data_IF_988349021672
#
_entry.id   IF_988349021672
#
_cell.length_a   1.000
_cell.length_b   1.000
_cell.length_c   1.000
_cell.angle_alpha   90.00
_cell.angle_beta   90.00
_cell.angle_gamma   90.00
#
_symmetry.space_group_name_H-M   'P 1'
#
loop_
_entity.id
_entity.type
_entity.pdbx_description
1 polymer ?
#
# COMPACT_ATOMS: atom_id res chain seq x y z
N UNK A 1 -11.82 -25.97 -12.39
CA UNK A 1 -10.57 -24.78 -12.17
C UNK A 1 -10.70 -23.93 -14.19
N UNK A 2 -11.19 -22.82 -14.04
CA UNK A 2 -11.49 -21.97 -14.90
C UNK A 2 -9.17 -21.93 -15.40
N UNK A 3 -8.88 -22.51 -16.48
CA UNK A 3 -8.14 -21.94 -17.08
C UNK A 3 -7.12 -20.62 -16.74
N UNK A 4 -5.86 -20.39 -16.26
CA UNK A 4 -6.02 -18.81 -16.40
C UNK A 4 -5.03 -18.12 -17.67
N UNK A 5 -5.71 -17.60 -18.33
CA UNK A 5 -5.00 -17.36 -19.59
C UNK A 5 -4.53 -15.60 -19.32
N UNK A 6 -3.00 -15.85 -19.61
CA UNK A 6 -2.82 -14.34 -19.25
C UNK A 6 -2.81 -13.49 -20.78
N UNK A 7 -2.38 -12.47 -20.71
CA UNK A 7 -3.09 -11.04 -21.17
C UNK A 7 -1.78 -11.36 -22.36
N UNK A 8 -2.33 -11.09 -23.69
CA UNK A 8 -1.43 -10.89 -24.97
C UNK A 8 0.16 -9.90 -24.42
N UNK A 9 1.04 -10.92 -24.69
CA UNK A 9 2.61 -10.47 -24.83
C UNK A 9 2.99 -10.40 -22.86
N UNK A 10 2.24 -11.04 -21.79
CA UNK A 10 2.36 -11.80 -20.62
C UNK A 10 2.40 -13.05 -20.62
N UNK A 11 3.03 -13.49 -19.57
CA UNK A 11 3.27 -14.84 -19.46
C UNK A 11 2.88 -15.05 -17.95
N UNK A 12 2.04 -16.16 -17.61
CA UNK A 12 1.58 -16.51 -16.41
C UNK A 12 2.47 -17.37 -15.08
N UNK A 13 2.94 -16.70 -14.71
CA UNK A 13 4.30 -17.49 -13.76
C UNK A 13 3.32 -17.89 -12.82
N UNK A 14 2.67 -19.11 -12.15
CA UNK A 14 2.43 -19.72 -10.80
C UNK A 14 2.81 -19.27 -9.57
N UNK A 15 3.05 -18.37 -8.73
CA UNK A 15 4.19 -18.55 -7.61
C UNK A 15 4.02 -19.29 -6.22
N UNK A 16 2.47 -19.23 -5.73
CA UNK A 16 2.47 -19.53 -4.01
C UNK A 16 1.31 -20.19 -4.05
N UNK A 17 0.91 -21.48 -3.60
CA UNK A 17 -0.73 -21.88 -2.85
C UNK A 17 -1.06 -21.64 -1.70
N UNK A 18 -2.06 -21.10 -1.43
CA UNK A 18 -1.74 -20.44 0.15
C UNK A 18 -3.84 -20.99 0.30
N UNK A 19 -3.99 -21.88 1.85
CA UNK A 19 -5.59 -21.94 1.70
C UNK A 19 -6.46 -20.67 2.03
N UNK A 20 -7.41 -20.43 1.39
CA UNK A 20 -8.61 -19.36 1.57
C UNK A 20 -9.86 -20.25 2.46
N UNK A 21 -10.41 -19.49 3.56
CA UNK A 21 -11.76 -20.77 3.94
C UNK A 21 -12.55 -19.79 3.36
N UNK A 22 -13.52 -20.84 2.06
CA UNK A 22 -14.66 -20.23 2.02
C UNK A 22 -15.77 -21.57 1.62
N UNK A 23 -16.72 -20.58 2.24
CA UNK A 23 -18.04 -21.28 2.82
C UNK A 23 -17.94 -22.29 4.57
N UNK A 24 -16.92 -22.24 4.95
CA UNK A 24 -16.54 -23.32 6.10
C UNK A 24 -15.24 -23.40 5.85
N UNK A 25 -15.05 -24.02 4.78
CA UNK A 25 -14.34 -24.68 4.07
C UNK A 25 -12.70 -24.47 3.51
N UNK A 26 -11.46 -24.86 3.87
CA UNK A 26 -10.56 -25.01 2.70
C UNK A 26 -10.09 -25.19 1.70
N UNK A 27 -9.80 -24.47 0.57
CA UNK A 27 -9.97 -24.25 -0.43
C UNK A 27 -8.43 -23.53 -0.63
N UNK A 28 -7.46 -24.23 -1.90
CA UNK A 28 -5.80 -23.95 -2.04
C UNK A 28 -6.53 -23.00 -3.47
N UNK A 29 -5.83 -21.50 -3.38
CA UNK A 29 -5.81 -20.67 -4.16
C UNK A 29 -4.13 -20.68 -4.87
N UNK A 30 -4.27 -20.23 -5.91
CA UNK A 30 -2.92 -20.66 -6.17
C UNK A 30 -2.52 -19.02 -6.95
N UNK A 31 -1.27 -17.90 -6.77
CA UNK A 31 -0.87 -17.08 -6.86
C UNK A 31 -0.68 -17.11 -8.52
N UNK A 32 -0.71 -15.87 -9.18
CA UNK A 32 -0.04 -15.96 -10.64
C UNK A 32 0.46 -14.88 -10.75
N UNK A 33 1.89 -14.38 -10.97
CA UNK A 33 2.19 -13.34 -11.55
C UNK A 33 2.11 -13.51 -13.26
N UNK A 34 1.64 -12.05 -14.03
CA UNK A 34 1.78 -11.82 -15.42
C UNK A 34 2.90 -10.88 -15.59
N UNK A 35 3.89 -11.85 -16.32
CA UNK A 35 5.14 -10.93 -16.74
C UNK A 35 5.58 -10.84 -17.69
N UNK A 36 5.81 -9.38 -18.41
CA UNK A 36 6.20 -9.20 -19.52
C UNK A 36 7.12 -8.67 -19.46
N UNK A 37 8.11 -9.34 -20.71
CA UNK A 37 9.53 -8.77 -20.46
C UNK A 37 9.04 -7.45 -21.26
N UNK A 38 10.10 -6.49 -19.85
CA UNK A 38 9.51 -5.08 -20.24
C UNK A 38 11.42 -4.47 -20.02
N UNK A 39 12.21 -5.24 -19.83
CA UNK A 39 13.54 -4.70 -20.00
C UNK A 39 14.30 -3.79 -21.25
N UNK A 40 13.35 -3.77 -21.94
CA UNK A 40 13.35 -2.92 -23.35
C UNK A 40 13.01 -1.49 -22.95
N UNK A 41 11.86 -1.54 -21.41
CA UNK A 41 10.93 0.01 -21.55
C UNK A 41 11.34 0.38 -20.20
N UNK A 42 11.77 -0.40 -19.43
CA UNK A 42 12.10 -0.29 -18.11
C UNK A 42 13.54 -0.39 -17.37
N UNK A 43 14.32 0.76 -16.81
CA UNK A 43 15.90 0.26 -16.37
C UNK A 43 15.54 0.00 -15.00
N UNK A 44 15.10 -1.02 -14.68
CA UNK A 44 14.27 -1.59 -13.43
C UNK A 44 15.41 -3.62 -13.37
N UNK A 45 15.88 -2.99 -12.25
CA UNK A 45 16.51 -4.74 -11.63
C UNK A 45 15.43 -5.42 -10.55
N UNK A 46 14.49 -6.16 -11.24
CA UNK A 46 13.44 -6.66 -10.66
C UNK A 46 14.05 -7.72 -9.91
N UNK A 47 14.74 -7.20 -8.50
CA UNK A 47 15.17 -7.98 -7.57
C UNK A 47 14.20 -9.01 -6.95
N UNK A 48 14.04 -10.23 -7.28
CA UNK A 48 13.47 -11.48 -7.03
C UNK A 48 13.27 -12.00 -5.32
N UNK A 49 12.29 -11.30 -4.95
CA UNK A 49 12.66 -12.02 -3.54
C UNK A 49 12.33 -13.67 -3.24
N UNK A 50 13.28 -14.27 -2.62
CA UNK A 50 13.06 -15.49 -2.43
C UNK A 50 11.74 -15.35 -1.17
N UNK A 51 10.60 -16.12 -1.10
CA UNK A 51 10.25 -16.11 0.27
C UNK A 51 10.92 -16.65 1.26
N UNK A 52 11.19 -16.25 3.00
CA UNK A 52 11.76 -16.88 3.64
C UNK A 52 9.96 -17.60 4.03
N UNK A 53 10.67 -18.59 4.55
CA UNK A 53 9.46 -19.15 5.09
C UNK A 53 8.80 -19.14 6.41
N UNK A 54 7.28 -19.72 6.31
CA UNK A 54 6.37 -19.41 7.42
C UNK A 54 7.45 -19.32 8.64
N UNK A 55 7.53 -18.33 9.78
CA UNK A 55 7.57 -18.00 10.99
C UNK A 55 6.92 -19.18 12.16
N UNK A 56 7.14 -20.15 12.59
CA UNK A 56 6.35 -20.83 14.07
C UNK A 56 5.90 -20.06 14.72
N UNK A 57 3.93 -19.83 14.04
CA UNK A 57 3.35 -19.38 15.67
C UNK A 57 3.72 -18.93 16.79
N UNK A 58 3.42 -17.63 17.32
CA UNK A 58 3.81 -17.66 18.62
C UNK A 58 2.62 -17.98 19.53
N UNK A 59 2.48 -18.43 20.65
CA UNK A 59 1.24 -18.96 21.18
C UNK A 59 0.80 -17.09 21.93
N UNK A 60 2.02 -16.43 22.55
CA UNK A 60 1.76 -15.52 23.33
C UNK A 60 1.26 -14.15 22.72
N UNK A 61 1.14 -13.95 20.97
CA UNK A 61 0.75 -12.55 20.35
C UNK A 61 0.50 -13.33 19.15
N UNK A 62 -0.14 -12.67 18.50
CA UNK A 62 -0.23 -11.97 16.60
C UNK A 62 0.93 -11.04 16.44
N UNK A 63 1.16 -11.16 14.94
CA UNK A 63 2.12 -9.90 14.12
C UNK A 63 1.22 -9.53 13.42
N UNK A 64 1.23 -8.27 13.66
CA UNK A 64 0.67 -7.52 12.80
C UNK A 64 1.34 -6.62 11.52
N UNK A 65 1.49 -6.65 10.50
CA UNK A 65 2.23 -5.56 9.69
C UNK A 65 1.57 -4.60 9.10
N UNK A 66 1.60 -3.15 8.74
CA UNK A 66 1.11 -2.13 7.62
C UNK A 66 2.46 -0.98 7.20
N UNK A 67 1.88 -1.70 5.96
CA UNK A 67 2.72 -0.70 4.63
C UNK A 67 1.95 0.28 4.22
N UNK A 68 2.45 1.50 3.98
CA UNK A 68 1.84 2.46 3.04
C UNK A 68 2.10 3.43 2.22
N UNK A 69 1.33 3.87 1.43
CA UNK A 69 1.44 5.23 0.61
C UNK A 69 2.52 4.74 -0.34
N UNK A 70 2.54 3.35 -1.20
CA UNK A 70 3.76 3.42 -2.28
C UNK A 70 3.98 4.53 -3.66
N UNK A 71 2.75 4.96 -3.44
CA UNK A 71 2.35 6.11 -4.89
C UNK A 71 2.90 5.29 -6.29
N UNK A 72 2.55 4.03 -5.91
CA UNK A 72 3.11 3.58 -7.17
C UNK A 72 2.48 4.41 -8.81
N UNK A 73 3.35 5.08 -9.74
CA UNK A 73 3.27 5.65 -10.77
C UNK A 73 4.50 5.79 -11.89
N UNK A 74 4.79 7.02 -12.34
CA UNK A 74 5.49 7.08 -13.17
C UNK A 74 5.49 8.24 -14.17
N UNK A 75 6.84 8.91 -14.08
CA UNK A 75 6.53 10.08 -15.30
C UNK A 75 7.17 9.71 -16.34
N UNK A 76 6.91 9.77 -17.64
CA UNK A 76 7.04 9.67 -18.95
C UNK A 76 8.16 10.78 -19.46
N UNK A 77 9.40 10.72 -19.45
CA UNK A 77 10.47 11.81 -20.04
C UNK A 77 11.56 11.09 -21.08
N UNK A 78 10.81 11.88 -22.06
CA UNK A 78 11.16 11.33 -23.76
C UNK A 78 11.04 9.55 -24.24
N UNK A 79 9.65 9.42 -23.57
CA UNK A 79 9.71 7.95 -23.41
C UNK A 79 10.39 6.81 -22.85
N UNK A 80 10.97 7.27 -21.81
CA UNK A 80 11.57 6.57 -20.57
C UNK A 80 10.54 6.75 -19.29
N UNK A 81 10.00 5.75 -19.07
CA UNK A 81 8.97 5.59 -18.09
C UNK A 81 10.19 5.62 -16.65
N UNK A 82 10.31 6.49 -15.71
CA UNK A 82 10.87 6.85 -14.47
C UNK A 82 10.03 6.33 -13.13
N UNK A 83 10.03 5.87 -11.96
CA UNK A 83 9.29 5.63 -11.02
C UNK A 83 9.22 6.57 -10.41
N UNK A 84 7.75 6.61 -9.81
CA UNK A 84 7.82 8.05 -8.67
C UNK A 84 7.61 7.26 -7.50
N UNK A 85 7.39 6.12 -7.06
CA UNK A 85 7.50 5.37 -6.07
C UNK A 85 8.80 4.78 -5.70
N UNK A 86 9.18 4.46 -4.66
CA UNK A 86 10.97 3.56 -4.61
C UNK A 86 10.84 2.24 -4.58
N UNK A 87 11.33 1.99 -5.59
CA UNK A 87 11.80 0.63 -5.80
C UNK A 87 12.26 -0.76 -4.65
N UNK A 88 13.47 0.14 -4.10
CA UNK A 88 14.23 -0.34 -3.25
C UNK A 88 13.68 0.11 -1.78
N UNK A 89 12.64 0.89 -1.65
CA UNK A 89 12.21 0.97 -0.01
C UNK A 89 10.68 -0.32 -0.39
N UNK A 90 9.99 -0.36 -1.11
CA UNK A 90 9.36 -1.49 -1.98
C UNK A 90 9.65 -2.84 -1.58
N UNK A 91 11.15 -3.27 -2.22
CA UNK A 91 11.62 -4.67 -1.88
C UNK A 91 12.33 -4.79 -0.23
N UNK A 92 13.11 -3.71 0.31
CA UNK A 92 13.15 -3.97 1.72
C UNK A 92 12.27 -4.05 2.46
N UNK A 93 11.18 -3.44 2.36
CA UNK A 93 9.33 -3.72 3.35
C UNK A 93 9.14 -5.45 3.05
N UNK A 94 9.14 -5.48 1.66
CA UNK A 94 8.76 -6.83 1.03
C UNK A 94 9.69 -7.84 1.58
N UNK A 95 10.76 -7.80 1.64
CA UNK A 95 11.42 -8.71 2.12
C UNK A 95 11.43 -8.59 3.95
N UNK A 96 11.07 -7.42 4.32
CA UNK A 96 11.47 -7.45 6.03
C UNK A 96 9.71 -8.34 6.07
N UNK A 97 8.71 -8.27 5.75
CA UNK A 97 7.07 -8.93 5.50
C UNK A 97 7.66 -10.14 5.33
N UNK A 98 8.41 -10.68 4.98
CA UNK A 98 8.47 -12.18 4.64
C UNK A 98 9.28 -12.74 5.83
N UNK A 99 10.06 -12.07 6.11
CA UNK A 99 11.05 -12.27 7.20
C UNK A 99 10.44 -12.24 8.41
N UNK A 100 9.54 -11.60 8.78
CA UNK A 100 9.24 -11.36 10.53
C UNK A 100 7.26 -12.56 10.53
N UNK A 101 7.18 -12.42 9.06
CA UNK A 101 6.35 -13.45 8.72
C UNK A 101 4.84 -13.20 9.55
N UNK A 102 3.96 -12.10 9.08
CA UNK A 102 2.93 -11.15 9.73
C UNK A 102 1.62 -12.53 10.12
N UNK A 103 0.71 -12.47 11.26
CA UNK A 103 -0.39 -13.17 11.11
C UNK A 103 -1.76 -12.21 10.43
N UNK A 104 -1.46 -10.60 10.11
CA UNK A 104 -2.24 -10.13 9.41
C UNK A 104 -1.18 -8.89 8.43
N UNK A 105 -1.51 -8.53 7.24
CA UNK A 105 -0.58 -7.64 6.67
C UNK A 105 -2.04 -6.59 5.96
N UNK A 106 -1.15 -5.05 6.41
CA UNK A 106 -2.49 -4.22 6.13
C UNK A 106 -1.26 -3.14 4.78
N UNK A 107 -2.48 -2.81 3.62
CA UNK A 107 -1.97 -1.90 2.84
C UNK A 107 -2.84 -0.46 3.37
N UNK A 108 -2.16 0.29 4.00
CA UNK A 108 -2.47 2.00 4.16
C UNK A 108 -3.65 2.63 2.79
N UNK A 109 -3.32 1.82 2.14
CA UNK A 109 -4.10 2.41 0.42
C UNK A 109 -3.02 4.04 0.05
N UNK A 110 -3.25 4.66 -0.73
CA UNK A 110 -2.65 5.44 -1.80
C UNK A 110 -1.62 4.44 -2.36
N UNK A 111 -1.71 3.17 -2.67
CA UNK A 111 -0.74 2.27 -3.29
C UNK A 111 -0.28 2.81 -4.81
N UNK A 112 -1.53 2.87 -5.41
CA UNK A 112 -1.35 3.85 -6.71
C UNK A 112 -1.54 5.20 -6.77
N UNK A 113 -0.45 5.95 -7.60
CA UNK A 113 -0.61 7.08 -7.24
C UNK A 113 -1.92 8.19 -7.95
N UNK A 114 -2.32 7.92 -9.49
CA UNK A 114 -2.74 8.29 -10.75
C UNK A 114 -2.57 9.76 -10.91
N UNK A 115 -1.77 10.05 -10.96
CA UNK A 115 -0.61 11.74 -11.40
C UNK A 115 -1.52 12.14 -12.40
N UNK A 116 -1.83 11.55 -13.42
CA UNK A 116 -2.28 11.98 -14.87
C UNK A 116 -3.86 11.96 -14.41
N UNK A 117 -4.54 11.64 -13.42
CA UNK A 117 -6.03 11.78 -13.71
C UNK A 117 -6.02 12.76 -12.09
N UNK A 118 -5.07 13.77 -11.27
CA UNK A 118 -5.52 14.42 -10.42
C UNK A 118 -5.63 15.70 -10.94
N UNK A 119 -6.20 16.39 -10.34
CA UNK A 119 -6.82 18.08 -10.58
C UNK A 119 -6.71 18.94 -9.21
N UNK A 120 -5.61 18.06 -8.61
CA UNK A 120 -5.22 19.36 -7.41
C UNK A 120 -4.22 20.09 -7.76
N UNK A 121 -3.08 19.45 -8.36
CA UNK A 121 -1.65 20.36 -8.69
C UNK A 121 -2.18 20.70 -10.09
N UNK A 122 -1.49 22.05 -10.54
CA UNK A 122 -2.06 22.49 -12.03
C UNK A 122 -0.65 21.34 -12.38
N UNK A 123 -0.53 20.91 -13.75
CA UNK A 123 0.16 19.88 -14.23
C UNK A 123 1.50 20.47 -14.21
N UNK A 124 2.37 20.11 -13.37
CA UNK A 124 4.27 20.58 -13.29
C UNK A 124 4.59 20.44 -14.59
N UNK A 125 4.24 19.21 -15.51
CA UNK A 125 4.31 19.11 -16.56
C UNK A 125 3.50 18.01 -17.42
N UNK A 126 3.98 17.47 -18.70
CA UNK A 126 3.17 16.61 -19.48
C UNK A 126 3.44 15.36 -19.44
N UNK A 127 3.96 14.86 -18.37
CA UNK A 127 5.10 13.36 -17.98
C UNK A 127 4.05 12.33 -17.77
N UNK A 128 3.09 13.04 -16.67
CA UNK A 128 2.34 11.90 -16.43
C UNK A 128 1.04 11.45 -17.44
N UNK A 129 1.46 11.58 -18.90
CA UNK A 129 0.32 11.14 -19.88
C UNK A 129 1.13 9.82 -20.67
N UNK A 130 0.25 8.63 -20.48
CA UNK A 130 0.16 7.38 -21.11
C UNK A 130 0.90 6.48 -19.99
N UNK A 131 0.46 6.70 -18.40
CA UNK A 131 1.62 5.91 -17.41
C UNK A 131 0.64 4.74 -16.80
N UNK A 132 -0.61 5.17 -16.93
CA UNK A 132 -1.93 4.26 -16.22
C UNK A 132 -1.97 3.36 -15.94
N UNK A 133 -1.50 2.13 -17.39
CA UNK A 133 -1.54 1.11 -17.70
C UNK A 133 -0.40 0.59 -16.79
N UNK A 134 0.77 1.48 -16.79
CA UNK A 134 2.05 0.99 -16.04
C UNK A 134 1.91 0.90 -14.33
N UNK A 135 1.53 1.87 -14.47
CA UNK A 135 1.06 2.27 -12.78
C UNK A 135 0.17 0.67 -12.22
N UNK A 136 -1.19 1.01 -12.97
CA UNK A 136 -1.65 -0.72 -12.44
C UNK A 136 -0.97 -2.08 -12.62
N UNK A 137 0.08 -2.39 -13.48
CA UNK A 137 0.26 -3.75 -13.34
C UNK A 137 1.40 -2.98 -12.31
N UNK A 138 2.36 -2.15 -12.36
CA UNK A 138 3.41 -2.51 -10.94
C UNK A 138 2.36 -2.63 -9.61
N UNK A 139 1.26 -1.81 -9.07
CA UNK A 139 0.43 -2.38 -8.59
C UNK A 139 -0.01 -3.40 -7.91
N UNK A 140 -0.23 -4.45 -9.11
CA UNK A 140 -0.66 -5.66 -8.84
C UNK A 140 0.94 -6.47 -8.98
N UNK A 141 1.49 -6.41 -9.19
CA UNK A 141 3.08 -6.92 -8.90
C UNK A 141 3.34 -6.88 -7.32
N UNK A 142 3.09 -5.80 -7.12
CA UNK A 142 3.33 -5.32 -5.69
C UNK A 142 2.42 -5.91 -4.58
N UNK A 143 1.36 -6.28 -4.53
CA UNK A 143 0.58 -6.47 -3.90
C UNK A 143 0.99 -8.30 -4.13
N UNK A 144 1.31 -8.75 -5.21
CA UNK A 144 1.68 -10.14 -5.45
C UNK A 144 2.47 -10.65 -5.10
N UNK A 145 3.88 -9.74 -4.95
CA UNK A 145 5.26 -9.68 -4.28
C UNK A 145 4.88 -10.10 -2.46
N UNK A 146 4.14 -8.79 -2.08
CA UNK A 146 3.98 -9.11 -0.65
C UNK A 146 3.34 -10.48 -0.45
N UNK A 147 2.01 -10.86 -1.36
CA UNK A 147 1.43 -12.36 -1.22
C UNK A 147 2.42 -13.59 -1.03
N UNK A 148 3.44 -13.38 -2.39
CA UNK A 148 4.59 -14.40 -2.24
C UNK A 148 5.55 -14.72 -0.52
N UNK A 149 5.45 -13.40 -0.23
CA UNK A 149 6.73 -12.85 0.63
C UNK A 149 6.10 -13.77 1.97
N UNK A 150 4.18 -13.72 2.10
CA UNK A 150 3.89 -13.65 3.37
C UNK A 150 2.51 -14.36 3.16
N UNK A 151 2.53 -15.71 2.60
CA UNK A 151 1.66 -16.52 2.09
C UNK A 151 0.77 -16.86 3.46
N UNK A 152 1.10 -16.90 4.65
CA UNK A 152 0.44 -17.40 5.48
C UNK A 152 -0.59 -15.97 6.49
N UNK A 153 -0.51 -14.95 5.84
CA UNK A 153 -1.17 -13.05 6.28
C UNK A 153 -2.43 -13.68 5.77
N UNK A 154 -3.02 -13.01 6.72
CA UNK A 154 -4.39 -12.25 6.11
C UNK A 154 -4.34 -10.73 5.37
N UNK A 155 -4.60 -10.38 4.33
CA UNK A 155 -4.34 -9.40 3.81
C UNK A 155 -5.52 -8.39 3.44
N UNK A 156 -5.19 -7.31 3.85
CA UNK A 156 -6.43 -6.05 3.82
C UNK A 156 -5.42 -4.72 2.79
N UNK A 157 -6.15 -3.97 2.14
CA UNK A 157 -6.32 -2.45 1.70
C UNK A 157 -7.53 -1.79 1.65
N UNK A 158 -7.10 -0.39 2.46
CA UNK A 158 -8.24 0.49 2.85
C UNK A 158 -8.18 1.62 1.34
N UNK A 159 -9.53 2.03 1.29
CA UNK A 159 -9.67 2.76 0.39
C UNK A 159 -9.04 4.20 0.51
N UNK A 160 -8.62 4.93 -0.71
CA UNK A 160 -7.91 6.48 -0.49
C UNK A 160 -8.24 7.61 -1.55
N UNK A 161 -7.63 8.42 -1.41
CA UNK A 161 -8.03 9.85 -1.77
C UNK A 161 -7.49 9.73 -3.49
N UNK A 162 -6.30 8.91 -3.80
CA UNK A 162 -5.73 8.10 -5.27
C UNK A 162 -6.77 7.68 -5.96
N UNK A 163 -7.16 6.50 -5.12
CA UNK A 163 -8.34 5.55 -5.64
C UNK A 163 -9.82 6.51 -5.56
N UNK A 164 -9.92 7.41 -5.19
CA UNK A 164 -11.01 7.58 -5.11
C UNK A 164 -11.29 8.92 -6.55
N UNK A 165 -10.01 9.42 -6.61
CA UNK A 165 -9.43 10.12 -7.86
C UNK A 165 -9.51 9.88 -8.90
N UNK A 166 -9.70 8.23 -8.95
CA UNK A 166 -9.68 7.32 -10.17
C UNK A 166 -11.12 7.44 -10.83
N UNK A 167 -11.78 7.20 -9.36
CA UNK A 167 -13.31 6.81 -9.44
C UNK A 167 -14.07 7.89 -10.31
N UNK A 168 -13.91 9.05 -9.37
CA UNK A 168 -14.82 10.93 -10.10
C UNK A 168 -14.06 11.08 -11.15
N UNK A 169 -12.46 10.90 -11.64
CA UNK A 169 -12.42 10.88 -12.99
C UNK A 169 -13.32 10.03 -14.01
N UNK A 170 -13.76 9.00 -13.82
CA UNK A 170 -14.80 8.08 -14.82
C UNK A 170 -16.07 8.69 -14.29
N UNK A 171 -16.24 9.13 -13.19
CA UNK A 171 -17.85 9.59 -13.30
C UNK A 171 -17.73 11.15 -13.64
N UNK A 172 -16.74 12.11 -13.89
CA UNK A 172 -17.00 13.50 -14.71
C UNK A 172 -16.43 13.01 -15.67
N UNK A 173 -15.45 12.30 -16.57
CA UNK A 173 -15.11 12.30 -17.78
C UNK A 173 -15.70 11.15 -18.97
N UNK A 174 -15.96 9.98 -17.89
CA UNK A 174 -16.27 8.82 -19.34
C UNK A 174 -17.45 8.29 -17.90
N UNK A 175 -18.55 9.16 -17.81
CA UNK A 175 -19.76 8.45 -17.46
C UNK A 175 -20.43 7.52 -17.73
N UNK A 176 -20.66 7.20 -19.41
CA UNK A 176 -20.89 6.09 -20.38
C UNK A 176 -20.42 4.47 -19.76
N UNK A 177 -19.19 4.77 -19.82
CA UNK A 177 -18.72 4.16 -18.82
C UNK A 177 -19.00 2.98 -17.24
N UNK A 178 -19.12 4.43 -16.83
CA UNK A 178 -19.61 4.14 -14.89
C UNK A 178 -20.25 2.86 -14.52
N UNK A 179 -19.51 2.26 -13.94
CA UNK A 179 -20.17 0.40 -13.58
C UNK A 179 -20.51 -0.46 -14.67
N UNK A 180 -19.98 0.16 -15.70
CA UNK A 180 -19.62 -1.05 -16.77
C UNK A 180 -18.88 -2.22 -16.14
N UNK A 181 -19.72 -3.30 -16.41
CA UNK A 181 -19.40 -4.51 -15.61
C UNK A 181 -18.81 -5.56 -17.56
N UNK A 182 -18.02 -6.68 -16.54
CA UNK A 182 -17.57 -8.52 -17.42
C UNK A 182 -19.06 -8.95 -17.48
N UNK A 183 -19.04 -9.43 -18.68
CA UNK A 183 -20.45 -10.41 -18.96
C UNK A 183 -20.56 -11.35 -18.04
N UNK A 184 -21.49 -11.80 -17.21
CA UNK A 184 -21.67 -12.07 -16.11
C UNK A 184 -20.91 -11.81 -14.88
N UNK A 185 -20.28 -10.40 -14.72
CA UNK A 185 -19.96 -10.06 -13.24
C UNK A 185 -20.96 -8.87 -12.63
N UNK A 186 -21.01 -9.15 -11.29
CA UNK A 186 -21.70 -8.23 -10.71
C UNK A 186 -21.44 -6.79 -10.53
N UNK A 187 -19.85 -7.04 -10.55
CA UNK A 187 -19.25 -5.49 -9.70
C UNK A 187 -18.91 -5.02 -11.41
N UNK A 188 -18.32 -3.59 -10.99
CA UNK A 188 -18.04 -2.77 -12.10
C UNK A 188 -16.48 -3.71 -12.38
N UNK A 189 -15.64 -3.66 -13.31
CA UNK A 189 -14.75 -3.85 -14.18
C UNK A 189 -13.84 -2.70 -13.88
N UNK A 190 -14.28 -1.60 -13.69
CA UNK A 190 -13.42 -0.14 -13.47
C UNK A 190 -13.62 -0.37 -12.20
N UNK A 191 -13.84 -1.12 -11.05
CA UNK A 191 -13.73 -0.94 -9.50
C UNK A 191 -12.04 -1.32 -9.38
N UNK A 192 -11.32 -0.60 -8.27
CA UNK A 192 -10.07 -0.48 -7.96
C UNK A 192 -9.36 -1.71 -8.14
N UNK A 193 -10.30 -2.65 -7.03
CA UNK A 193 -10.36 -4.06 -6.88
C UNK A 193 -10.46 -4.75 -7.91
N UNK A 194 -11.23 -4.64 -8.52
CA UNK A 194 -11.04 -5.87 -10.21
C UNK A 194 -10.06 -5.12 -11.33
N UNK A 195 -9.76 -3.55 -11.67
CA UNK A 195 -8.50 -3.48 -12.49
C UNK A 195 -7.89 -4.73 -11.83
N UNK A 196 -7.19 -4.16 -10.71
CA UNK A 196 -6.10 -5.00 -9.89
C UNK A 196 -6.06 -6.29 -9.83
N UNK A 197 -7.21 -7.07 -9.76
CA UNK A 197 -7.78 -8.87 -9.41
C UNK A 197 -7.18 -8.80 -7.87
N UNK A 198 -7.34 -8.10 -6.74
CA UNK A 198 -7.47 -7.85 -5.90
C UNK A 198 -7.47 -9.65 -5.12
N UNK A 199 -8.83 -9.90 -5.43
CA UNK A 199 -9.47 -11.28 -4.95
C UNK A 199 -8.64 -12.45 -5.68
N UNK A 200 -8.01 -12.71 -6.51
CA UNK A 200 -7.20 -13.32 -7.21
C UNK A 200 -5.24 -13.61 -6.90
N UNK A 201 -5.03 -12.59 -5.99
CA UNK A 201 -4.00 -12.48 -5.38
C UNK A 201 -4.56 -12.45 -3.52
N UNK A 202 -5.26 -12.79 -3.26
CA UNK A 202 -5.78 -13.21 -1.92
C UNK A 202 -5.39 -11.67 -0.96
N UNK A 203 -6.07 -10.42 -1.57
CA UNK A 203 -6.22 -9.37 -0.96
C UNK A 203 -7.95 -8.79 -0.39
N UNK A 204 -8.37 -8.36 1.02
CA UNK A 204 -9.73 -8.20 0.70
C UNK A 204 -9.21 -6.43 0.78
N UNK A 205 -10.52 -5.81 -0.15
CA UNK A 205 -10.50 -4.10 -0.37
C UNK A 205 -11.19 -3.71 0.55
N UNK A 206 -11.17 -2.70 1.47
CA UNK A 206 -12.30 -2.00 2.40
C UNK A 206 -12.66 -1.13 1.46
N UNK A 207 -13.06 -0.74 1.29
CA UNK A 207 -13.86 0.62 -0.01
C UNK A 207 -14.44 1.68 0.65
N UNK A 208 -15.28 2.55 0.10
CA UNK A 208 -15.68 4.31 0.45
C UNK A 208 -15.09 4.80 0.93
N UNK A 209 -13.76 5.74 0.43
CA UNK A 209 -12.77 6.56 1.28
C UNK A 209 -13.63 7.68 1.65
N UNK A 210 -12.84 7.89 3.04
CA UNK A 210 -13.14 8.61 3.95
C UNK A 210 -14.13 8.13 5.76
N UNK A 211 -14.49 6.74 5.15
CA UNK A 211 -15.02 6.07 6.18
C UNK A 211 -14.96 4.67 5.91
N UNK A 212 -13.76 4.64 5.27
CA UNK A 212 -13.02 3.00 4.99
C UNK A 212 -12.18 2.66 5.94
N UNK A 213 -12.69 1.68 6.92
CA UNK A 213 -11.68 1.48 7.52
C UNK A 213 -11.72 -0.31 8.11
N UNK A 214 -10.47 -0.58 8.14
CA UNK A 214 -10.71 -2.17 8.61
C UNK A 214 -10.36 -2.43 10.07
N UNK A 215 -11.27 -2.97 10.36
CA UNK A 215 -11.62 -3.49 12.12
C UNK A 215 -11.17 -4.53 12.11
N UNK A 216 -9.30 -4.52 12.88
CA UNK A 216 -8.72 -5.94 13.20
C UNK A 216 -9.81 -6.30 14.14
N UNK A 217 -9.98 -5.49 15.21
CA UNK A 217 -10.80 -5.70 16.73
C UNK A 217 -11.38 -4.54 17.22
N UNK A 218 -11.97 -4.32 18.02
CA UNK A 218 -13.35 -3.45 18.33
C UNK A 218 -12.47 -1.99 18.67
N UNK A 219 -11.55 -2.09 19.31
CA UNK A 219 -10.23 -1.79 20.15
C UNK A 219 -9.08 -0.87 18.84
N UNK A 220 -9.00 -1.84 17.69
CA UNK A 220 -7.52 -1.49 16.54
C UNK A 220 -8.35 -1.29 15.58
N UNK A 221 -8.18 -0.23 14.83
CA UNK A 221 -8.59 -0.10 13.23
C UNK A 221 -7.67 0.32 12.02
N UNK A 222 -7.43 0.13 11.02
CA UNK A 222 -6.89 0.94 9.59
C UNK A 222 -7.53 1.61 9.07
N UNK A 223 -7.30 2.90 8.73
CA UNK A 223 -7.47 3.34 7.66
C UNK A 223 -6.49 4.08 6.66
N UNK A 224 -6.81 4.59 5.28
CA UNK A 224 -5.96 5.74 4.72
C UNK A 224 -5.90 7.05 5.87
N UNK A 225 -7.00 7.27 6.23
CA UNK A 225 -7.53 9.05 7.08
C UNK A 225 -7.57 9.61 6.07
N UNK A 226 -8.23 10.99 6.83
CA UNK A 226 -8.25 12.00 5.91
C UNK A 226 -7.73 13.67 6.39
N UNK A 227 -6.59 13.22 7.42
CA UNK A 227 -5.92 14.73 8.29
C UNK A 227 -4.31 14.25 8.03
N UNK A 228 -4.42 15.64 7.09
CA UNK A 228 -2.28 15.43 7.20
C UNK A 228 -2.22 16.93 7.80
N UNK A 229 -2.04 17.22 8.99
CA UNK A 229 -1.59 18.40 9.46
C UNK A 229 -0.38 19.09 9.85
N UNK A 230 -0.56 20.11 9.28
CA UNK A 230 1.10 20.92 9.43
C UNK A 230 1.78 20.57 10.94
N UNK A 231 3.05 21.17 10.71
CA UNK A 231 3.72 21.03 12.46
C UNK A 231 3.97 19.58 12.89
N UNK A 232 3.37 18.50 12.59
CA UNK A 232 3.31 17.47 13.37
C UNK A 232 2.52 17.03 14.47
N UNK A 233 1.47 17.19 14.07
CA UNK A 233 0.28 17.24 14.69
C UNK A 233 -0.66 16.38 14.46
N UNK A 234 -0.71 15.47 13.22
CA UNK A 234 -1.43 14.29 12.30
C UNK A 234 -2.34 13.29 13.91
N UNK A 235 -1.39 12.56 14.25
CA UNK A 235 -1.24 11.61 15.11
C UNK A 235 -2.24 12.31 16.22
N UNK A 236 -2.14 13.13 17.04
CA UNK A 236 -2.36 13.79 18.10
C UNK A 236 -4.26 14.21 17.77
N UNK A 237 -4.19 14.77 16.28
CA UNK A 237 -5.47 15.65 15.91
C UNK A 237 -6.34 14.07 15.61
N UNK A 238 -6.03 12.75 15.29
CA UNK A 238 -6.07 11.65 14.89
C UNK A 238 -6.80 10.98 16.07
N UNK A 239 -6.17 11.14 17.59
CA UNK A 239 -6.41 10.40 18.22
C UNK A 239 -7.07 11.13 19.14
N UNK A 240 -7.79 12.71 18.88
CA UNK A 240 -8.73 13.25 19.67
C UNK A 240 -10.14 13.40 18.46
N UNK A 241 -9.99 12.81 17.61
CA UNK A 241 -11.24 13.02 16.65
C UNK A 241 -11.80 12.32 17.36
N UNK A 242 -13.32 12.40 17.38
CA UNK A 242 -15.01 12.03 17.77
C UNK A 242 -14.91 10.91 17.32
N UNK A 243 -15.05 9.74 18.38
CA UNK A 243 -15.17 8.12 18.07
C UNK A 243 -13.69 7.52 17.91
N UNK A 244 -12.54 8.13 18.19
CA UNK A 244 -11.18 7.20 18.25
C UNK A 244 -10.47 7.39 19.75
N UNK A 245 -10.88 8.14 20.32
CA UNK A 245 -10.86 8.73 21.86
C UNK A 245 -10.47 7.15 22.73
N UNK A 246 -11.12 5.91 22.87
CA UNK A 246 -11.20 4.93 23.27
C UNK A 246 -11.00 3.68 22.23
N UNK A 247 -10.07 3.55 21.39
CA UNK A 247 -9.57 2.98 20.74
C UNK A 247 -7.82 3.21 20.13
N UNK A 248 -7.61 2.41 19.47
CA UNK A 248 -6.36 2.40 19.08
C UNK A 248 -6.59 3.03 17.05
N UNK A 249 -5.78 3.45 16.74
CA UNK A 249 -6.15 3.73 15.64
C UNK A 249 -5.01 4.41 14.61
N UNK A 250 -4.54 3.62 13.31
CA UNK A 250 -3.70 3.81 12.46
C UNK A 250 -4.34 4.11 11.01
N UNK A 251 -2.92 5.53 10.54
CA UNK A 251 -3.72 5.67 9.20
C UNK A 251 -2.59 5.82 8.65
N UNK A 252 -2.66 6.13 6.63
CA UNK A 252 -1.65 6.87 6.38
C UNK A 252 -1.57 7.93 5.72
N UNK A 253 -1.69 8.31 4.53
CA UNK A 253 -1.57 9.56 4.17
C UNK A 253 -0.72 10.69 4.19
N UNK A 254 -0.26 11.26 5.59
CA UNK A 254 0.28 12.32 6.06
C UNK A 254 1.49 11.84 5.62
N UNK A 255 2.34 10.78 4.94
CA UNK A 255 3.66 10.70 5.06
C UNK A 255 4.23 10.27 5.74
N UNK A 256 4.22 10.82 6.94
CA UNK A 256 5.21 10.95 7.90
C UNK A 256 4.69 9.71 9.22
N UNK A 257 6.11 9.55 9.74
CA UNK A 257 5.92 8.53 10.33
C UNK A 257 5.61 9.36 12.17
N UNK A 258 3.85 9.47 13.15
CA UNK A 258 3.84 10.06 13.82
C UNK A 258 3.18 9.32 15.13
N UNK A 259 3.17 9.25 16.08
CA UNK A 259 2.57 8.50 17.26
C UNK A 259 2.18 9.29 18.24
N UNK A 260 1.09 9.16 18.91
CA UNK A 260 0.52 10.06 20.09
C UNK A 260 -0.43 8.93 20.91
N UNK A 261 0.03 8.49 22.22
CA UNK A 261 -0.38 7.61 23.55
C UNK A 261 -1.36 9.06 23.96
N UNK A 262 -2.66 8.14 24.14
CA UNK A 262 -3.56 8.92 25.15
C UNK A 262 -3.83 7.03 26.24
N UNK A 263 -3.80 8.18 27.56
CA UNK A 263 -4.24 7.40 28.62
C UNK A 263 -5.58 8.23 29.05
N UNK A 264 -6.49 6.21 29.17
CA UNK A 264 -8.27 6.91 29.59
C UNK A 264 -8.14 6.82 30.92
N UNK A 265 -7.94 8.41 31.78
CA UNK A 265 -8.51 8.30 33.01
C UNK A 265 -8.98 7.45 33.97
N UNK A 266 -10.01 7.26 33.41
CA UNK A 266 -10.82 5.90 34.32
C UNK A 266 -10.51 4.48 34.14
N UNK A 267 -10.18 4.31 33.58
CA UNK A 267 -9.47 2.52 32.91
C UNK A 267 -7.92 2.46 33.41
N UNK A 268 -6.89 3.72 32.79
CA UNK A 268 -5.36 3.26 32.60
C UNK A 268 -5.15 2.85 31.79
N UNK A 269 -6.27 2.74 30.57
CA UNK A 269 -5.91 2.10 29.27
C UNK A 269 -5.15 2.91 28.47
N UNK A 270 -4.48 2.09 27.62
CA UNK A 270 -3.55 3.26 26.92
C UNK A 270 -4.08 2.68 25.73
N UNK A 271 -4.68 4.34 24.55
CA UNK A 271 -4.30 4.17 23.22
C UNK A 271 -3.88 4.37 22.64
N UNK A 272 -3.15 4.42 21.32
CA UNK A 272 -2.16 5.00 20.60
C UNK A 272 -3.40 5.41 18.70
N UNK A 273 -2.48 6.67 18.83
CA UNK A 273 -2.88 7.19 17.27
C UNK A 273 -1.78 6.98 16.91
N UNK A 274 -1.61 6.70 15.33
CA UNK A 274 -0.58 6.69 14.46
C UNK A 274 -0.46 6.79 13.29
N UNK A 275 0.22 7.34 12.65
CA UNK A 275 0.54 7.42 11.11
C UNK A 275 1.81 6.33 10.79
N UNK A 276 1.55 5.70 9.70
CA UNK A 276 2.59 4.33 8.98
C UNK A 276 3.13 5.14 8.05
N UNK A 277 4.54 5.22 8.00
CA UNK A 277 5.54 5.50 7.49
C UNK A 277 5.10 5.17 5.61
N UNK A 278 6.04 5.82 4.66
CA UNK A 278 5.72 5.59 3.42
C UNK A 278 6.45 4.27 2.55
N UNK A 279 6.57 4.02 1.59
CA UNK A 279 7.00 3.07 0.52
C UNK A 279 7.48 4.25 -0.86
N UNK A 280 6.95 5.29 -0.81
CA UNK A 280 7.33 6.21 -2.10
C UNK A 280 8.38 7.04 -2.08
N UNK A 281 9.09 7.50 -3.06
CA UNK A 281 10.42 8.32 -3.30
C UNK A 281 9.83 9.41 -2.31
N UNK A 282 10.86 9.73 -1.79
CA UNK A 282 10.99 11.29 -0.82
C UNK A 282 11.73 12.01 -1.33
N UNK A 283 12.36 12.09 -2.43
CA UNK A 283 13.09 13.19 -3.04
C UNK A 283 12.74 14.16 -4.34
N UNK A 284 11.29 14.49 -3.86
CA UNK A 284 10.94 15.20 -4.85
C UNK A 284 10.45 14.58 -6.65
N UNK A 285 10.47 13.12 -6.40
CA UNK A 285 9.82 12.86 -7.97
C UNK A 285 8.35 12.54 -7.89
N UNK A 286 7.72 12.24 -6.58
CA UNK A 286 6.25 12.06 -6.39
C UNK A 286 5.51 13.42 -6.60
N UNK A 287 4.93 13.87 -6.77
CA UNK A 287 4.02 15.38 -6.95
C UNK A 287 3.73 15.37 -5.43
N UNK A 288 3.95 16.60 -5.15
CA UNK A 288 3.86 17.54 -3.89
C UNK A 288 3.70 18.69 -4.25
N UNK A 289 3.49 19.02 -2.45
CA UNK A 289 2.92 20.73 -2.97
C UNK A 289 4.59 21.81 -2.93
N UNK A 290 5.59 21.10 -2.36
CA UNK A 290 7.01 21.54 -2.89
C UNK A 290 7.68 21.23 -4.36
N UNK A 291 6.71 20.18 -4.82
CA UNK A 291 7.34 19.91 -6.43
C UNK A 291 7.44 20.81 -7.33
N UNK A 292 8.85 20.70 -8.17
CA UNK A 292 9.07 21.43 -9.03
C UNK A 292 9.63 20.56 -10.41
N UNK A 293 9.70 21.35 -11.71
CA UNK A 293 10.70 20.41 -12.71
C UNK A 293 11.49 21.82 -13.02
N UNK A 294 12.32 21.12 -13.62
CA UNK A 294 13.18 22.30 -14.30
C UNK A 294 13.34 22.42 -15.96
N UNK A 295 12.43 23.37 -16.07
CA UNK A 295 12.35 23.73 -17.52
C UNK A 295 13.28 23.90 -18.84
N UNK A 296 14.61 23.21 -18.03
CA UNK A 296 15.65 23.23 -19.30
C UNK A 296 15.99 21.71 -19.46
N UNK A 297 15.14 20.82 -19.15
CA UNK A 297 15.50 19.20 -19.11
C UNK A 297 14.56 18.13 -18.78
N UNK A 298 13.25 18.98 -17.97
CA UNK A 298 12.46 18.45 -18.12
C UNK A 298 12.21 17.34 -16.50
N UNK A 299 13.84 17.42 -15.59
CA UNK A 299 13.73 16.61 -14.81
C UNK A 299 12.84 17.20 -13.22
N UNK A 300 12.13 15.97 -12.66
CA UNK A 300 12.04 17.03 -11.38
C UNK A 300 13.01 17.29 -10.55
N UNK A 301 12.77 18.37 -9.77
CA UNK A 301 14.03 18.71 -9.08
C UNK A 301 14.32 18.06 -7.61
N UNK A 302 14.95 17.18 -7.07
CA UNK A 302 15.66 16.93 -6.68
C UNK A 302 15.43 17.62 -5.41
N UNK A 303 14.45 17.04 -4.33
CA UNK A 303 14.09 17.94 -3.29
C UNK A 303 13.88 17.13 -1.82
N UNK A 304 13.80 16.44 -0.67
CA UNK A 304 13.59 15.98 0.21
C UNK A 304 12.63 16.58 1.12
N UNK A 305 11.29 15.77 0.78
CA UNK A 305 10.07 16.23 1.94
C UNK A 305 10.66 15.59 3.03
N UNK A 306 9.94 15.98 4.45
CA UNK A 306 9.90 15.73 5.56
C UNK A 306 9.16 14.18 5.40
N UNK A 307 9.09 12.64 5.10
CA UNK A 307 9.04 11.99 4.43
C UNK A 307 9.72 10.76 5.11
N UNK A 308 9.44 9.72 5.93
CA UNK A 308 10.22 8.52 6.34
C UNK A 308 9.51 7.87 5.99
N UNK A 309 10.57 6.86 5.28
CA UNK A 309 9.92 5.39 4.76
C UNK A 309 10.25 4.43 5.41
N UNK A 310 9.18 3.31 5.73
CA UNK A 310 8.85 2.04 6.44
C UNK A 310 8.38 1.68 6.84
N UNK A 311 7.49 0.57 8.11
CA UNK A 311 6.31 0.12 8.06
C UNK A 311 6.23 0.16 9.47
N UNK A 312 5.27 0.01 10.16
CA UNK A 312 4.74 -0.29 11.66
C UNK A 312 4.53 -1.47 11.60
N UNK A 313 5.28 -2.27 12.93
CA UNK A 313 4.64 -3.55 13.18
C UNK A 313 3.97 -3.15 14.81
N UNK A 314 2.60 -4.73 14.79
CA UNK A 314 2.05 -4.38 15.67
C UNK A 314 2.29 -5.51 16.41
N UNK A 315 2.68 -6.08 17.76
CA UNK A 315 2.07 -7.15 18.23
C UNK A 315 0.65 -6.98 19.38
N UNK A 316 0.06 -7.90 19.20
CA UNK A 316 -1.44 -7.97 19.64
C UNK A 316 -1.16 -9.43 20.82
N UNK A 317 -1.22 -9.19 21.49
CA UNK A 317 -1.14 -10.14 23.26
C UNK A 317 -2.21 -10.51 23.53
N UNK A 318 -3.54 -10.43 22.18
CA UNK A 318 -4.75 -11.22 22.63
C UNK A 318 -5.76 -10.58 23.61
N UNK A 319 -5.13 -9.83 24.50
CA UNK A 319 -5.91 -9.61 26.06
C UNK A 319 -5.91 -8.08 26.01
N UNK A 320 -6.47 -7.11 24.34
CA UNK A 320 -6.53 -5.72 24.35
C UNK A 320 -4.84 -5.29 24.53
N UNK A 321 -3.66 -5.87 25.06
CA UNK A 321 -2.41 -4.86 24.77
C UNK A 321 -2.01 -5.39 23.78
N UNK A 322 -1.23 -3.68 23.19
CA UNK A 322 -0.78 -3.72 21.79
C UNK A 322 0.66 -3.59 21.82
N UNK A 323 1.93 -3.75 21.61
CA UNK A 323 3.16 -3.22 21.35
C UNK A 323 3.45 -2.76 19.75
N UNK A 324 3.74 -1.32 19.73
CA UNK A 324 3.81 -0.42 18.64
C UNK A 324 5.07 -0.19 18.10
N UNK A 325 5.85 -0.79 16.72
CA UNK A 325 7.22 -0.41 16.87
C UNK A 325 7.40 -0.21 15.32
N UNK A 326 7.48 0.94 15.01
CA UNK A 326 8.46 1.89 13.85
C UNK A 326 9.44 0.86 13.24
N UNK A 327 9.48 0.38 12.12
CA UNK A 327 10.49 -0.58 11.35
C UNK A 327 10.94 0.74 10.01
N UNK A 328 11.60 1.51 10.56
CA UNK A 328 12.02 2.61 9.68
C UNK A 328 12.94 1.69 8.27
N UNK A 329 13.22 2.54 6.91
CA UNK A 329 14.34 2.57 6.18
C UNK A 329 14.97 3.48 6.30
N UNK A 330 16.08 2.98 6.83
CA UNK A 330 17.09 4.40 6.46
C UNK A 330 18.27 4.87 5.20
N UNK A 331 19.01 5.52 5.06
CA UNK A 331 19.82 5.79 3.54
C UNK A 331 20.04 4.75 3.11
N UNK A 332 20.47 3.63 3.60
CA UNK A 332 21.25 2.21 3.42
C UNK A 332 20.62 1.77 2.50
N UNK A 333 19.06 2.05 2.62
CA UNK A 333 17.77 0.79 2.16
C UNK A 333 18.02 -0.35 3.19
N UNK A 334 17.95 -0.17 4.54
CA UNK A 334 18.22 -1.12 5.24
C UNK A 334 17.34 -0.95 6.59
N UNK A 335 16.51 -1.85 6.72
CA UNK A 335 15.62 -1.98 7.89
C UNK A 335 16.19 -2.52 9.23
N UNK A 336 16.40 -1.75 10.08
CA UNK A 336 16.92 -2.65 11.52
C UNK A 336 15.87 -3.60 12.42
N UNK A 337 15.72 -4.11 12.67
CA UNK A 337 14.76 -4.86 13.71
C UNK A 337 15.20 -5.89 14.80
N UNK A 338 14.64 -5.63 15.65
CA UNK A 338 15.12 -6.97 16.93
C UNK A 338 16.16 -7.06 16.42
N UNK A 339 17.54 -6.38 16.31
CA UNK A 339 18.83 -6.31 16.57
C UNK A 339 19.53 -7.05 14.93
N UNK A 340 18.36 -7.23 13.75
CA UNK A 340 18.42 -7.80 13.12
C UNK A 340 18.62 -6.77 12.06
N UNK A 341 19.03 -7.10 10.64
CA UNK A 341 19.68 -6.36 9.19
C UNK A 341 18.42 -6.84 8.54
N UNK A 342 17.25 -6.12 7.64
CA UNK A 342 17.24 -6.49 6.32
C UNK A 342 16.72 -5.39 5.41
N UNK A 343 17.69 -5.82 4.39
CA UNK A 343 18.21 -5.58 2.82
C UNK A 343 17.49 -5.46 1.77
#
# INVERSE_FOLDING_TARGET
MSEIVAPEGYRAVPKSAWPVKENGEYVMKQSYRFERDLSDVFDIDVMHVEPLGKRPRNENYKVILMVSDAQIGYRNIDNKLYPIHDEKAIAVATRFAGAIGPDVLVDGGDTTDFPDLSTHFDPDSDQFRGVLNASFQRTHNYFGDLTEATPGAERHTVDSNHVKRFADFVIKRAMPLYGIKRVGEDESMLAYKNILQLDKIGWEFHGTYGTAEYRYKPDLAFTHGTLAVANGSTSYRLGNKRGNHNRNIIQGHSHRAEATYNTDPQTRQMYLAATCPVLCRIDGYVPSYNSSVDPANGQPTKYYENWQQGALVIYDYEDGHYQFNFAMIDDEYTIRYNGKRYT
#
